data_IF_316558621108
#
_entry.id   IF_316558621108
#
_cell.length_a   1.000
_cell.length_b   1.000
_cell.length_c   1.000
_cell.angle_alpha   90.00
_cell.angle_beta   90.00
_cell.angle_gamma   90.00
#
_symmetry.space_group_name_H-M   'P 1'
#
loop_
_entity.id
_entity.type
_entity.pdbx_description
1 polymer ?
#
# COMPACT_ATOMS: atom_id res chain seq x y z
N UNK A 1 -6.97 21.02 -27.51
CA UNK A 1 -5.48 21.03 -28.24
C UNK A 1 -4.53 21.56 -26.92
N UNK A 2 -3.38 20.45 -26.08
CA UNK A 2 -2.97 21.25 -24.65
C UNK A 2 -1.65 22.23 -25.21
N UNK A 3 -1.52 23.39 -24.71
CA UNK A 3 -0.57 23.52 -25.46
C UNK A 3 0.74 23.32 -25.14
N UNK A 4 1.96 23.72 -26.39
CA UNK A 4 3.38 23.47 -26.12
C UNK A 4 4.14 23.63 -24.21
N UNK A 5 3.97 24.83 -24.13
CA UNK A 5 4.36 25.14 -22.70
C UNK A 5 3.66 24.44 -21.91
N UNK A 6 2.45 23.94 -21.38
CA UNK A 6 2.18 22.45 -20.13
C UNK A 6 2.92 21.73 -20.60
N UNK A 7 3.26 20.88 -22.01
CA UNK A 7 4.12 20.19 -21.79
C UNK A 7 5.25 19.87 -21.77
N UNK A 8 6.00 21.37 -21.85
CA UNK A 8 7.38 21.54 -21.00
C UNK A 8 7.65 21.44 -19.52
N UNK A 9 6.48 22.02 -18.56
CA UNK A 9 6.42 22.34 -17.50
C UNK A 9 6.77 20.76 -16.72
N UNK A 10 5.64 20.11 -17.60
CA UNK A 10 5.63 18.46 -16.85
C UNK A 10 6.80 17.37 -16.96
N UNK A 11 7.33 17.72 -18.17
CA UNK A 11 8.70 17.31 -18.53
C UNK A 11 9.72 17.77 -17.90
N UNK A 12 9.89 18.92 -17.21
CA UNK A 12 11.18 19.37 -16.57
C UNK A 12 10.81 19.40 -15.11
N UNK A 13 9.41 19.45 -14.66
CA UNK A 13 9.31 18.64 -13.19
C UNK A 13 9.45 17.06 -13.09
N UNK A 14 9.15 16.40 -14.18
CA UNK A 14 9.47 15.01 -14.19
C UNK A 14 11.45 14.68 -14.19
N UNK A 15 11.94 14.83 -14.65
CA UNK A 15 13.30 15.10 -14.27
C UNK A 15 13.96 15.45 -13.50
N UNK A 16 13.32 16.51 -12.63
CA UNK A 16 13.74 17.00 -11.22
C UNK A 16 13.23 15.89 -10.18
N UNK A 17 12.62 15.12 -10.42
CA UNK A 17 11.80 14.16 -9.52
C UNK A 17 12.75 13.24 -9.79
N UNK A 18 12.89 12.87 -11.05
CA UNK A 18 14.06 11.56 -11.57
C UNK A 18 15.16 11.57 -10.88
N UNK A 19 15.93 13.12 -10.65
CA UNK A 19 17.71 13.33 -10.44
C UNK A 19 17.46 13.17 -8.76
N UNK A 20 16.31 13.46 -7.70
CA UNK A 20 15.92 13.16 -6.90
C UNK A 20 15.87 11.70 -5.77
N UNK A 21 15.11 10.67 -6.16
CA UNK A 21 14.96 9.73 -5.96
C UNK A 21 16.21 8.73 -6.14
N UNK A 22 16.94 8.95 -7.46
CA UNK A 22 18.56 8.99 -7.82
C UNK A 22 19.57 9.07 -6.97
N UNK A 23 19.48 10.39 -6.23
CA UNK A 23 20.26 10.85 -5.43
C UNK A 23 20.21 10.28 -3.81
N UNK A 24 18.99 9.50 -3.65
CA UNK A 24 18.93 8.66 -2.42
C UNK A 24 19.28 7.22 -2.72
N UNK A 25 19.28 6.63 -3.37
CA UNK A 25 19.50 5.21 -4.15
C UNK A 25 21.47 5.67 -4.08
N UNK A 26 21.77 6.46 -4.73
CA UNK A 26 23.38 6.66 -5.18
C UNK A 26 24.13 6.78 -3.67
N UNK A 27 23.28 7.40 -2.69
CA UNK A 27 23.78 7.82 -1.37
C UNK A 27 23.55 6.80 0.10
N UNK A 28 23.01 6.10 -0.58
CA UNK A 28 22.57 4.82 0.44
C UNK A 28 23.84 3.91 0.04
N UNK A 29 24.61 3.36 1.29
CA UNK A 29 25.43 3.02 1.20
C UNK A 29 25.25 0.82 0.88
N UNK A 30 25.78 0.33 0.13
CA UNK A 30 25.23 -1.09 -0.30
C UNK A 30 25.15 -2.08 0.88
N UNK A 31 23.96 -2.97 0.67
CA UNK A 31 23.33 -3.49 2.02
C UNK A 31 22.84 -5.11 1.62
N UNK A 32 23.06 -5.65 2.56
CA UNK A 32 22.96 -7.70 1.94
C UNK A 32 21.24 -7.81 1.96
N UNK A 33 20.70 -6.86 1.54
CA UNK A 33 19.21 -6.76 0.76
C UNK A 33 18.25 -6.01 0.42
N UNK A 34 17.23 -6.34 -0.28
CA UNK A 34 17.20 -5.58 -1.39
C UNK A 34 15.82 -4.16 -0.31
N UNK A 35 16.51 -3.18 -0.26
CA UNK A 35 15.55 -1.87 0.50
C UNK A 35 14.17 -1.26 -0.27
N UNK A 36 13.30 -1.14 0.66
CA UNK A 36 12.05 -0.36 -0.03
C UNK A 36 12.74 1.10 0.20
N UNK A 37 11.71 1.78 -0.87
CA UNK A 37 11.59 3.06 -0.92
C UNK A 37 10.26 3.80 -0.36
N UNK A 38 10.19 4.89 0.13
CA UNK A 38 9.06 5.67 0.64
C UNK A 38 9.10 6.88 0.45
N UNK A 39 7.53 7.51 0.64
CA UNK A 39 7.38 8.57 0.83
C UNK A 39 7.33 8.68 2.21
N UNK A 40 8.03 9.99 3.03
CA UNK A 40 7.30 10.42 4.01
C UNK A 40 6.53 11.65 3.47
N UNK A 41 5.21 11.67 4.10
CA UNK A 41 4.49 12.82 3.90
C UNK A 41 3.92 13.62 5.31
N UNK A 42 4.39 14.65 5.12
CA UNK A 42 3.76 15.55 6.50
C UNK A 42 2.50 16.52 5.82
N UNK A 43 1.46 16.39 6.28
CA UNK A 43 0.29 17.74 6.23
C UNK A 43 0.34 18.20 7.60
N UNK A 44 -0.67 19.27 6.33
CA UNK A 44 -0.82 20.72 7.64
C UNK A 44 -2.30 21.26 6.97
N UNK A 45 -2.75 21.95 8.02
CA UNK A 45 -4.23 22.70 7.83
C UNK A 45 -5.30 21.57 7.63
N UNK A 46 -5.31 20.52 7.88
CA UNK A 46 -6.17 19.47 7.72
C UNK A 46 -6.85 18.80 9.17
N UNK A 47 -8.20 18.81 9.05
CA UNK A 47 -8.84 18.80 10.54
C UNK A 47 -8.96 16.91 10.21
N UNK A 48 -8.12 16.21 11.37
CA UNK A 48 -8.30 14.64 11.44
C UNK A 48 -8.99 14.25 12.51
N UNK A 49 -9.60 15.12 13.39
CA UNK A 49 -10.99 14.55 13.94
C UNK A 49 -12.07 14.48 13.27
N UNK A 50 -12.33 14.89 12.35
CA UNK A 50 -13.01 14.36 11.16
C UNK A 50 -12.44 13.11 10.30
N UNK A 51 -13.31 11.45 11.04
CA UNK A 51 -12.83 10.72 9.79
C UNK A 51 -12.72 10.69 8.43
N UNK A 52 -13.56 11.49 7.53
CA UNK A 52 -13.56 11.85 6.40
C UNK A 52 -12.29 12.32 6.01
N UNK A 53 -11.45 13.10 6.59
CA UNK A 53 -10.28 13.91 6.03
C UNK A 53 -9.27 13.50 6.53
N UNK A 54 -9.30 12.02 6.81
CA UNK A 54 -7.98 10.95 7.14
C UNK A 54 -7.97 10.45 5.84
N UNK A 55 -6.74 10.18 4.92
CA UNK A 55 -5.99 9.42 4.12
C UNK A 55 -6.17 7.78 4.31
N UNK A 56 -6.98 7.48 3.52
CA UNK A 56 -7.39 5.50 3.38
C UNK A 56 -7.30 5.50 2.27
N UNK A 57 -6.22 5.33 1.67
CA UNK A 57 -6.53 5.31 -0.03
C UNK A 57 -5.63 3.76 -0.58
N UNK A 58 -6.33 2.87 -1.00
CA UNK A 58 -5.85 1.49 -2.19
C UNK A 58 -5.45 2.63 -3.30
N UNK A 59 -3.76 2.28 -2.97
CA UNK A 59 -3.40 2.61 -5.02
C UNK A 59 -2.45 1.68 -5.54
N UNK A 60 -2.98 1.04 -6.77
CA UNK A 60 -2.45 0.14 -7.71
C UNK A 60 -1.41 0.52 -8.11
N UNK A 61 0.08 0.14 -7.87
CA UNK A 61 1.24 0.57 -8.49
C UNK A 61 1.35 -0.03 -10.18
N UNK A 62 1.48 0.55 -10.83
CA UNK A 62 1.97 0.47 -12.15
C UNK A 62 2.61 -0.50 -12.49
N UNK A 63 4.26 -0.36 -12.26
CA UNK A 63 5.11 -1.76 -12.19
C UNK A 63 5.21 -2.37 -11.35
N UNK A 64 4.41 -2.08 -10.57
CA UNK A 64 4.42 -3.20 -8.89
C UNK A 64 4.77 -2.72 -7.79
N UNK A 65 5.33 -3.86 -6.93
CA UNK A 65 5.73 -3.30 -5.57
C UNK A 65 6.95 -3.32 -5.18
N UNK A 66 7.71 -4.28 -6.01
CA UNK A 66 8.96 -4.92 -6.16
C UNK A 66 9.24 -5.89 -5.23
N UNK A 67 8.11 -6.56 -3.95
CA UNK A 67 7.89 -7.00 -3.23
C UNK A 67 6.91 -8.27 -3.69
N UNK A 68 7.41 -9.53 -2.77
CA UNK A 68 6.34 -10.54 -3.30
C UNK A 68 5.30 -10.28 -2.40
N UNK A 69 3.61 -10.25 -2.39
CA UNK A 69 2.94 -9.58 -1.32
C UNK A 69 2.43 -11.61 -0.84
N UNK A 70 1.95 -11.88 -0.07
CA UNK A 70 1.28 -13.13 0.22
C UNK A 70 -0.22 -12.33 0.62
N UNK A 71 -1.15 -13.40 -0.01
CA UNK A 71 -2.57 -13.21 0.15
C UNK A 71 -2.75 -14.60 0.57
N UNK A 72 -3.99 -14.02 1.77
CA UNK A 72 -4.61 -15.25 2.17
C UNK A 72 -6.26 -15.01 1.72
N UNK A 73 -7.16 -16.29 1.42
CA UNK A 73 -8.54 -16.30 1.68
C UNK A 73 -9.16 -16.89 2.70
N UNK A 74 -10.02 -16.90 3.37
CA UNK A 74 -11.02 -17.50 4.15
C UNK A 74 -12.60 -18.03 3.12
N UNK A 75 -12.26 -19.40 3.31
CA UNK A 75 -13.35 -19.86 1.89
C UNK A 75 -13.56 -21.71 2.49
N UNK A 76 -14.47 -21.83 1.66
CA UNK A 76 -15.08 -23.45 1.67
C UNK A 76 -15.48 -23.70 0.02
N UNK A 77 -15.45 -25.23 0.33
CA UNK A 77 -15.74 -26.06 -0.79
C UNK A 77 -14.95 -25.47 -2.30
N UNK A 78 -15.73 -24.58 -3.34
CA UNK A 78 -15.45 -24.77 -5.09
C UNK A 78 -14.70 -23.04 -4.64
N UNK A 79 -14.81 -22.23 -3.88
CA UNK A 79 -14.01 -20.80 -3.93
C UNK A 79 -12.72 -21.15 -3.37
N UNK A 80 -12.53 -22.59 -2.52
CA UNK A 80 -11.31 -22.49 -1.94
C UNK A 80 -10.18 -23.28 -2.75
N UNK A 81 -10.53 -24.44 -3.29
CA UNK A 81 -10.02 -25.09 -4.87
C UNK A 81 -9.97 -24.07 -5.66
N UNK A 82 -10.59 -23.01 -6.16
CA UNK A 82 -10.33 -21.86 -7.31
C UNK A 82 -9.02 -21.33 -6.61
N UNK A 83 -9.46 -20.54 -5.05
CA UNK A 83 -8.16 -19.77 -4.60
C UNK A 83 -6.73 -20.75 -4.25
N UNK A 84 -6.81 -21.93 -4.21
CA UNK A 84 -6.02 -22.84 -4.38
C UNK A 84 -4.81 -22.85 -5.59
N UNK A 85 -5.81 -23.39 -6.29
CA UNK A 85 -5.33 -23.49 -7.96
C UNK A 85 -4.76 -21.71 -8.07
N UNK A 86 -5.27 -20.72 -8.12
CA UNK A 86 -4.78 -19.18 -8.12
C UNK A 86 -2.95 -19.22 -7.05
N UNK A 87 -2.61 -19.72 -6.18
CA UNK A 87 -1.37 -19.92 -5.58
C UNK A 87 -2.09 -18.94 -4.15
N UNK A 88 -3.09 -18.77 -4.04
CA UNK A 88 -3.67 -18.25 -2.85
C UNK A 88 -3.68 -19.19 -1.51
N UNK A 89 -2.96 -18.80 0.03
CA UNK A 89 -3.46 -19.76 0.31
C UNK A 89 -4.61 -19.89 1.59
N UNK A 90 -5.46 -20.59 1.39
CA UNK A 90 -6.42 -20.81 1.82
C UNK A 90 -7.03 -21.26 3.65
N UNK A 91 -7.64 -20.87 4.15
CA UNK A 91 -8.08 -21.03 5.79
C UNK A 91 -9.61 -21.46 5.35
N UNK A 92 -9.83 -22.58 5.79
CA UNK A 92 -11.43 -23.27 6.19
C UNK A 92 -12.05 -22.50 7.32
N UNK A 93 -13.12 -22.36 7.41
CA UNK A 93 -13.99 -21.57 8.40
C UNK A 93 -14.14 -22.29 9.82
N UNK A 94 -13.26 -23.63 10.00
CA UNK A 94 -13.24 -24.05 11.07
C UNK A 94 -11.80 -23.67 11.84
N UNK A 95 -10.98 -23.03 10.82
CA UNK A 95 -9.79 -22.44 11.62
C UNK A 95 -9.31 -20.84 11.90
N UNK A 96 -10.69 -20.19 11.32
CA UNK A 96 -11.06 -19.14 11.92
C UNK A 96 -11.59 -18.85 13.42
N UNK A 97 -12.36 -19.98 14.18
CA UNK A 97 -12.11 -20.18 15.52
C UNK A 97 -11.43 -20.28 16.15
N UNK A 98 -10.37 -21.22 15.64
CA UNK A 98 -8.71 -21.66 16.16
C UNK A 98 -8.12 -20.73 16.21
N UNK A 99 -8.11 -20.40 15.17
CA UNK A 99 -6.89 -19.05 14.76
C UNK A 99 -7.82 -17.96 16.27
N UNK A 100 -8.91 -17.56 16.61
CA UNK A 100 -9.14 -16.57 17.18
C UNK A 100 -9.08 -16.77 18.65
N UNK A 101 -9.09 -18.05 18.94
CA UNK A 101 -9.35 -18.37 20.48
C UNK A 101 -7.48 -18.87 21.00
N UNK A 102 -6.67 -19.32 19.78
CA UNK A 102 -5.02 -19.29 20.14
C UNK A 102 -4.37 -18.57 19.35
N UNK A 103 -4.83 -16.92 20.09
CA UNK A 103 -3.92 -15.87 19.61
C UNK A 103 -2.78 -15.55 19.18
N UNK A 104 -1.97 -16.52 19.62
CA UNK A 104 -0.70 -16.57 19.47
C UNK A 104 -0.33 -17.20 17.97
N UNK A 105 -1.51 -18.24 17.56
CA UNK A 105 -1.57 -18.88 16.08
C UNK A 105 -1.96 -17.74 15.31
N UNK A 106 -3.24 -16.78 15.66
CA UNK A 106 -3.52 -15.95 14.96
C UNK A 106 -3.13 -14.63 14.80
N UNK A 107 -2.28 -14.12 15.14
CA UNK A 107 -0.83 -13.17 15.28
C UNK A 107 -0.23 -13.81 14.57
N UNK A 108 0.54 -14.93 14.51
CA UNK A 108 1.37 -15.64 13.39
C UNK A 108 0.95 -15.40 12.01
N UNK A 109 -0.12 -15.71 11.20
CA UNK A 109 -1.21 -15.74 11.04
C UNK A 109 -1.13 -14.44 9.91
N UNK A 110 -1.59 -13.63 10.91
CA UNK A 110 -1.62 -12.24 10.85
C UNK A 110 -0.44 -11.30 10.63
N UNK A 111 0.46 -11.86 10.89
CA UNK A 111 2.37 -11.09 10.18
C UNK A 111 2.45 -11.92 9.52
N UNK A 112 2.02 -13.31 8.78
CA UNK A 112 2.86 -14.12 7.46
C UNK A 112 1.97 -13.30 5.96
N UNK A 113 0.73 -12.54 6.29
CA UNK A 113 -0.03 -12.27 5.24
C UNK A 113 -0.45 -10.87 5.74
N UNK A 114 -0.35 -10.43 4.33
CA UNK A 114 -0.80 -8.76 3.86
C UNK A 114 -1.94 -8.31 4.08
N UNK A 115 -2.93 -9.42 2.49
CA UNK A 115 -4.13 -8.93 2.82
C UNK A 115 -4.82 -10.42 2.83
N UNK A 116 -5.97 -9.98 3.37
CA UNK A 116 -7.19 -11.21 3.57
C UNK A 116 -8.07 -11.00 2.74
N UNK A 117 -8.65 -12.08 1.87
CA UNK A 117 -9.87 -12.08 1.30
C UNK A 117 -10.57 -13.24 2.25
N UNK A 118 -12.07 -12.74 1.95
CA UNK A 118 -12.99 -13.87 3.05
C UNK A 118 -14.17 -14.10 1.61
N UNK A 119 -15.23 -15.26 1.81
CA UNK A 119 -16.09 -15.14 1.60
C UNK A 119 -17.16 -14.65 2.24
N UNK A 120 -18.06 -13.44 1.66
CA UNK A 120 -19.16 -13.25 2.77
C UNK A 120 -20.11 -13.87 3.90
N UNK A 121 -20.37 -15.46 3.87
CA UNK A 121 -21.14 -16.13 4.93
C UNK A 121 -19.63 -16.04 5.96
N UNK A 122 -18.80 -15.83 5.64
CA UNK A 122 -17.44 -16.02 6.80
C UNK A 122 -17.38 -14.85 7.67
N UNK A 123 -17.76 -13.73 6.76
CA UNK A 123 -16.95 -12.55 7.66
C UNK A 123 -17.77 -11.96 9.32
N UNK A 124 -18.93 -12.82 9.44
CA UNK A 124 -19.26 -12.81 10.72
C UNK A 124 -18.31 -13.26 11.57
N UNK A 125 -17.87 -14.33 11.28
CA UNK A 125 -17.22 -15.14 11.84
C UNK A 125 -15.75 -14.98 12.44
N UNK A 126 -14.92 -14.28 11.27
CA UNK A 126 -13.32 -13.75 11.09
C UNK A 126 -13.83 -12.32 11.84
N UNK A 127 -15.05 -11.42 11.57
CA UNK A 127 -15.08 -10.24 12.36
C UNK A 127 -15.30 -10.60 14.02
N UNK A 128 -15.76 -11.13 14.60
CA UNK A 128 -15.97 -12.26 16.12
C UNK A 128 -14.58 -12.42 16.73
N UNK A 129 -14.12 -13.38 15.87
CA UNK A 129 -12.34 -14.16 16.26
C UNK A 129 -11.14 -13.71 16.27
N UNK A 130 -11.26 -13.16 14.42
CA UNK A 130 -9.83 -12.45 14.31
C UNK A 130 -9.97 -11.20 14.41
N UNK A 131 -10.81 -10.20 14.43
CA UNK A 131 -11.35 -9.21 14.62
C UNK A 131 -10.55 -8.12 15.27
N UNK A 132 -10.22 -8.75 16.94
CA UNK A 132 -9.43 -8.27 18.08
C UNK A 132 -7.82 -8.43 16.98
N UNK A 133 -7.68 -9.42 16.53
CA UNK A 133 -5.89 -9.42 15.85
C UNK A 133 -5.75 -9.05 14.65
N UNK A 134 -6.98 -8.86 13.76
CA UNK A 134 -6.55 -8.56 12.15
C UNK A 134 -6.88 -7.19 11.98
N UNK A 135 -8.07 -6.02 13.10
CA UNK A 135 -8.13 -4.70 13.19
C UNK A 135 -7.40 -4.16 12.88
N UNK A 136 -6.57 -4.29 14.90
CA UNK A 136 -5.58 -3.02 15.23
C UNK A 136 -4.50 -3.22 13.99
N UNK A 137 -3.82 -4.05 13.30
CA UNK A 137 -2.89 -4.62 12.29
C UNK A 137 -3.48 -3.84 10.40
N UNK A 138 -5.02 -3.50 10.76
CA UNK A 138 -5.72 -2.77 9.27
C UNK A 138 -5.45 -3.87 8.47
N UNK A 139 -5.63 -5.58 8.64
CA UNK A 139 -5.97 -6.14 7.98
C UNK A 139 -7.00 -6.88 7.56
N UNK A 140 -8.10 -6.42 7.85
CA UNK A 140 -9.23 -7.07 8.15
C UNK A 140 -9.63 -7.70 6.44
N UNK A 141 -10.07 -8.38 6.53
CA UNK A 141 -10.13 -9.54 5.01
C UNK A 141 -11.35 -8.38 3.94
N UNK A 142 -11.32 -8.37 2.83
CA UNK A 142 -11.88 -7.97 1.74
C UNK A 142 -13.29 -9.06 1.56
N UNK A 143 -13.94 -8.66 1.17
CA UNK A 143 -14.99 -10.34 0.52
C UNK A 143 -14.83 -9.78 -0.73
N UNK A 144 -15.08 -11.05 -1.39
CA UNK A 144 -14.02 -11.65 -2.56
C UNK A 144 -16.15 -11.63 -3.39
N UNK A 145 -16.18 -11.01 -4.35
CA UNK A 145 -17.63 -11.33 -5.10
C UNK A 145 -17.09 -12.45 -5.80
N UNK A 146 -18.04 -12.80 -6.77
CA UNK A 146 -18.16 -14.21 -7.78
C UNK A 146 -16.98 -14.55 -8.32
N UNK A 147 -16.33 -13.27 -9.08
CA UNK A 147 -15.54 -13.23 -9.73
C UNK A 147 -13.82 -14.10 -9.30
N UNK A 148 -13.32 -14.24 -9.96
CA UNK A 148 -11.69 -15.64 -9.95
C UNK A 148 -11.08 -15.14 -8.84
N UNK A 149 -10.93 -15.46 -7.40
CA UNK A 149 -10.04 -14.81 -6.57
C UNK A 149 -8.58 -14.71 -7.44
N UNK A 150 -7.77 -15.29 -8.06
CA UNK A 150 -6.72 -15.29 -8.77
C UNK A 150 -6.40 -13.35 -9.23
N UNK A 151 -7.38 -13.31 -9.94
CA UNK A 151 -7.38 -11.95 -10.45
C UNK A 151 -7.30 -10.80 -9.37
N UNK A 152 -8.64 -10.94 -8.39
CA UNK A 152 -7.93 -10.02 -7.04
C UNK A 152 -6.60 -10.04 -5.97
N UNK A 153 -6.45 -11.10 -6.09
CA UNK A 153 -5.16 -11.23 -5.46
C UNK A 153 -3.93 -10.86 -6.38
N UNK A 154 -4.03 -11.05 -7.59
CA UNK A 154 -3.20 -10.28 -8.96
C UNK A 154 -3.14 -8.73 -8.74
N UNK A 155 -4.34 -8.03 -8.63
CA UNK A 155 -4.31 -6.73 -8.33
C UNK A 155 -3.99 -6.67 -6.72
N UNK A 156 -3.98 -6.82 -5.62
CA UNK A 156 -4.07 -7.34 -4.52
C UNK A 156 -2.47 -6.71 -4.26
N UNK A 157 -1.63 -8.02 -5.16
CA UNK A 157 -0.14 -7.75 -4.89
C UNK A 157 0.84 -6.80 -5.36
N UNK A 158 -0.14 -5.69 -6.40
CA UNK A 158 0.18 -4.62 -6.88
C UNK A 158 -0.09 -3.49 -6.02
N UNK A 159 -1.01 -3.50 -5.17
CA UNK A 159 -1.60 -2.30 -4.28
C UNK A 159 -0.64 -2.46 -2.93
N UNK A 160 -0.76 -1.10 -2.60
CA UNK A 160 -0.04 -0.17 -1.31
C UNK A 160 -1.55 0.49 -0.95
N UNK A 161 -1.63 0.34 0.67
CA UNK A 161 -2.47 0.53 1.07
C UNK A 161 -1.12 2.02 2.17
N UNK A 162 -2.20 3.01 2.01
CA UNK A 162 -2.03 5.12 2.31
C UNK A 162 -3.07 5.14 3.51
N UNK A 163 -2.45 5.02 4.68
CA UNK A 163 -2.86 5.22 5.71
C UNK A 163 -2.23 6.33 6.95
N UNK A 164 -3.24 7.53 7.07
CA UNK A 164 -2.75 8.37 7.79
C UNK A 164 -3.39 8.53 9.27
N UNK A 165 -3.85 7.78 9.31
CA UNK A 165 -4.81 7.65 11.09
C UNK A 165 -5.47 9.01 10.98
N UNK A 166 -4.70 9.30 12.59
CA UNK A 166 -5.45 10.59 13.12
C UNK A 166 -3.99 11.23 13.25
N UNK A 167 -2.94 11.32 12.23
CA UNK A 167 -1.49 11.95 12.79
C UNK A 167 -1.39 12.83 11.38
N UNK A 168 -0.99 14.01 11.44
CA UNK A 168 -0.42 14.63 10.90
C UNK A 168 1.02 14.16 9.59
N UNK A 169 1.69 12.51 9.86
CA UNK A 169 2.35 12.27 8.86
C UNK A 169 2.02 11.04 8.92
N UNK A 170 2.30 10.21 7.54
CA UNK A 170 1.94 9.09 7.27
C UNK A 170 3.31 8.81 5.85
N UNK A 171 3.13 7.17 5.79
CA UNK A 171 4.22 6.83 4.90
C UNK A 171 3.26 6.08 3.93
N UNK A 172 4.23 6.00 2.55
CA UNK A 172 3.59 5.21 1.51
C UNK A 172 5.13 4.90 0.70
N UNK A 173 4.88 3.49 0.57
CA UNK A 173 6.12 2.68 0.17
C UNK A 173 5.33 3.02 -1.94
N UNK A 174 6.55 2.98 -2.48
CA UNK A 174 6.19 2.60 -4.22
C UNK A 174 7.30 2.04 -4.84
N UNK A 175 8.00 1.10 -3.81
CA UNK A 175 8.99 0.55 -4.57
C UNK A 175 10.40 -0.04 -4.05
N UNK A 176 10.96 -1.14 -4.43
CA UNK A 176 12.34 -1.54 -4.15
C UNK A 176 13.59 -0.55 -4.79
N UNK A 177 14.67 -1.16 -4.13
CA UNK A 177 16.11 -0.54 -5.11
C UNK A 177 16.48 -1.37 -6.02
N UNK A 178 15.61 -2.36 -6.37
CA UNK A 178 16.02 -2.94 -7.45
C UNK A 178 15.18 -3.22 -8.83
N UNK A 179 13.92 -2.06 -8.69
CA UNK A 179 13.10 -1.62 -9.69
C UNK A 179 14.07 -0.64 -10.75
N UNK A 180 13.59 -0.36 -11.77
CA UNK A 180 14.61 0.73 -12.88
C UNK A 180 14.01 2.19 -12.15
N UNK A 181 14.72 3.15 -12.61
CA UNK A 181 14.48 4.28 -12.32
C UNK A 181 12.96 4.67 -12.99
N UNK A 182 12.64 4.48 -13.85
CA UNK A 182 11.47 5.00 -15.12
C UNK A 182 10.13 4.16 -14.05
N UNK A 183 10.23 3.03 -13.65
CA UNK A 183 9.24 2.36 -12.96
C UNK A 183 8.88 2.83 -11.51
N UNK A 184 9.77 3.23 -10.89
CA UNK A 184 9.54 3.87 -9.51
C UNK A 184 9.41 5.06 -9.55
N UNK A 185 9.81 6.04 -10.57
CA UNK A 185 9.38 7.24 -11.04
C UNK A 185 7.53 7.39 -11.32
N UNK A 186 7.00 6.09 -12.47
CA UNK A 186 5.84 5.74 -12.89
C UNK A 186 5.16 5.52 -11.29
N UNK A 187 5.34 4.58 -10.43
CA UNK A 187 4.82 4.31 -8.83
C UNK A 187 4.33 5.28 -8.41
N UNK A 188 5.90 6.36 -8.08
CA UNK A 188 5.95 7.43 -7.19
C UNK A 188 4.82 8.71 -7.90
N UNK A 189 4.63 8.78 -9.21
CA UNK A 189 3.54 9.85 -8.93
C UNK A 189 2.37 9.43 -8.88
N UNK A 190 1.72 8.15 -9.45
CA UNK A 190 0.54 7.67 -8.75
C UNK A 190 0.20 7.81 -7.25
N UNK A 191 1.26 7.43 -6.42
CA UNK A 191 1.23 7.35 -5.30
C UNK A 191 0.80 8.96 -4.89
N UNK A 192 1.44 10.32 -5.13
CA UNK A 192 1.36 11.24 -5.49
C UNK A 192 0.31 11.67 -5.82
N UNK A 193 0.01 11.24 -6.84
CA UNK A 193 -1.12 11.87 -7.86
C UNK A 193 -2.50 11.45 -6.83
N UNK A 194 -2.73 10.34 -6.03
CA UNK A 194 -3.66 10.02 -5.49
C UNK A 194 -3.71 10.63 -3.91
N UNK A 195 -2.59 10.59 -3.49
CA UNK A 195 -2.54 11.54 -2.54
C UNK A 195 -3.27 12.74 -2.22
N UNK A 196 -2.43 14.16 -3.27
CA UNK A 196 -3.08 15.32 -3.57
C UNK A 196 -4.55 15.21 -3.51
N UNK A 197 -5.05 13.94 -4.38
CA UNK A 197 -6.81 14.07 -4.78
C UNK A 197 -7.23 14.04 -3.95
N UNK A 198 -6.59 13.10 -2.75
CA UNK A 198 -7.65 12.74 -1.49
C UNK A 198 -7.38 14.34 -0.43
N UNK A 199 -6.77 15.13 -0.54
CA UNK A 199 -6.50 15.96 0.03
C UNK A 199 -7.48 17.29 -0.05
N UNK A 200 -8.18 18.00 0.59
CA UNK A 200 -9.16 19.12 0.20
C UNK A 200 -8.27 20.40 -0.52
N UNK A 201 -7.02 20.86 -0.36
CA UNK A 201 -6.54 21.83 -1.19
C UNK A 201 -5.28 21.46 -1.52
N UNK A 202 -5.42 19.65 -2.09
CA UNK A 202 -4.01 19.48 -2.88
C UNK A 202 -2.67 19.30 -2.43
N UNK A 203 -1.79 19.50 -2.96
CA UNK A 203 -0.06 20.24 -2.67
C UNK A 203 -0.22 21.23 -1.20
N UNK A 204 -1.47 21.87 -1.51
CA UNK A 204 -1.33 23.13 -0.71
C UNK A 204 -1.47 22.56 1.17
N UNK A 205 -1.96 21.58 1.30
CA UNK A 205 -1.65 20.75 2.61
C UNK A 205 -0.87 19.91 3.03
N UNK A 206 0.72 20.59 1.48
CA UNK A 206 1.56 19.26 2.44
C UNK A 206 2.55 20.15 2.53
N UNK A 207 3.26 20.55 4.13
CA UNK A 207 3.84 20.43 4.75
C UNK A 207 5.49 20.68 4.23
N UNK A 208 5.55 19.08 4.13
CA UNK A 208 6.66 18.88 3.56
C UNK A 208 6.37 17.35 3.06
N UNK A 209 7.59 16.86 1.89
CA UNK A 209 7.45 15.80 1.40
C UNK A 209 9.03 15.20 1.70
N UNK A 210 9.37 13.96 1.90
CA UNK A 210 10.64 13.65 1.64
C UNK A 210 10.80 11.64 1.19
N UNK A 211 11.78 11.56 0.37
CA UNK A 211 12.09 10.16 -0.14
C UNK A 211 13.20 9.27 0.46
N UNK A 212 12.85 8.10 1.20
CA UNK A 212 14.13 7.36 1.69
C UNK A 212 14.19 6.08 0.93
N UNK A 213 15.03 5.74 1.89
CA UNK A 213 15.00 4.55 1.20
C UNK A 213 15.17 3.70 2.74
N UNK A 214 15.02 2.23 3.11
CA UNK A 214 14.72 1.74 4.29
C UNK A 214 15.79 2.29 5.46
N UNK A 215 16.96 2.29 4.96
CA UNK A 215 18.33 2.37 5.82
C UNK A 215 18.81 3.47 5.43
N UNK A 216 18.47 4.38 4.13
CA UNK A 216 19.25 5.43 3.54
C UNK A 216 19.04 6.84 4.39
N UNK A 217 19.62 8.09 4.19
CA UNK A 217 19.09 9.56 4.15
C UNK A 217 18.05 9.71 3.72
N UNK A 218 17.53 10.64 4.22
CA UNK A 218 16.02 11.25 3.78
C UNK A 218 16.47 12.63 2.96
N UNK A 219 16.09 12.57 1.69
CA UNK A 219 15.71 13.62 0.64
C UNK A 219 14.79 14.86 0.35
N UNK A 220 14.94 15.56 0.65
CA UNK A 220 13.56 16.74 0.47
C UNK A 220 13.45 16.43 -0.56
N UNK A 221 11.88 16.38 -1.27
CA UNK A 221 11.25 16.65 -2.47
C UNK A 221 10.59 18.37 -1.93
N UNK A 222 10.72 18.91 -3.16
CA UNK A 222 9.74 20.11 -3.24
C UNK A 222 8.59 19.92 -3.99
N UNK A 223 7.75 20.57 -3.19
CA UNK A 223 6.09 20.06 -3.56
C UNK A 223 5.61 21.55 -4.52
N UNK A 224 5.46 21.92 -5.62
CA UNK A 224 5.03 22.66 -6.30
C UNK A 224 3.69 22.64 -5.86
N UNK A 225 2.97 23.79 -5.45
CA UNK A 225 1.78 23.98 -5.33
C UNK A 225 1.13 24.53 -7.21
#
# INVERSE_FOLDING_TARGET
MLDASQTAEVRHHGKQHHRRHQRSLDKAPERAFVESIEFAFTIKDVDLKNPNNRIKEEIRLPSGRGKEIKVAMFASGEAAEKAKAGGIDVFAPEQIEEMGTNKGMGKKVANRYDFFLSEVPHMGLVGRWLGVILGPRGKMPRPFPVLDPAVVATGLRSTVVVKSGDKMTFHATFGTADQSVDDLTANAMEVYKRVMTRLERGPNNIRSLYIKTTMGPSVKVEVTA
#
